data_IF_631936582667
#
_entry.id   IF_631936582667
#
_cell.length_a   1.000
_cell.length_b   1.000
_cell.length_c   1.000
_cell.angle_alpha   90.00
_cell.angle_beta   90.00
_cell.angle_gamma   90.00
#
_symmetry.space_group_name_H-M   'P 1'
#
loop_
_entity.id
_entity.type
_entity.pdbx_description
1 polymer ?
#
# COMPACT_ATOMS: atom_id res chain seq x y z
N UNK A 1 -12.81 -45.53 20.00
CA UNK A 1 -12.81 -44.49 20.03
C UNK A 1 -11.90 -43.46 19.90
N UNK A 2 -11.88 -42.87 18.89
CA UNK A 2 -11.18 -41.38 18.43
C UNK A 2 -12.02 -40.48 17.88
N UNK A 3 -12.60 -39.63 18.87
CA UNK A 3 -12.62 -37.97 18.72
C UNK A 3 -11.85 -37.62 18.15
N UNK A 4 -11.79 -36.62 16.99
CA UNK A 4 -12.86 -36.05 17.10
C UNK A 4 -11.82 -34.46 16.49
N UNK A 5 -11.33 -34.27 15.77
CA UNK A 5 -10.51 -33.22 15.32
C UNK A 5 -11.88 -32.33 13.96
N UNK A 6 -12.90 -31.99 14.60
CA UNK A 6 -13.26 -30.93 13.21
C UNK A 6 -12.90 -29.72 13.62
N UNK A 7 -11.98 -29.53 11.90
CA UNK A 7 -11.76 -28.07 11.76
C UNK A 7 -12.75 -27.54 11.55
N UNK A 8 -13.65 -26.70 12.46
CA UNK A 8 -14.43 -26.16 12.39
C UNK A 8 -13.92 -25.01 11.57
N UNK A 9 -13.93 -24.90 9.72
CA UNK A 9 -13.57 -23.78 9.15
C UNK A 9 -14.98 -23.29 9.27
N UNK A 10 -15.43 -21.86 10.62
CA UNK A 10 -15.90 -20.78 10.87
C UNK A 10 -16.46 -20.04 9.58
N UNK A 11 -16.90 -21.31 8.50
CA UNK A 11 -18.04 -19.67 7.53
C UNK A 11 -19.00 -19.71 7.44
N UNK A 12 -19.50 -18.40 8.54
CA UNK A 12 -20.87 -17.76 8.89
C UNK A 12 -20.81 -16.61 8.80
N UNK A 13 -21.92 -16.54 7.26
CA UNK A 13 -22.84 -14.99 7.13
C UNK A 13 -22.89 -13.87 7.93
N UNK A 14 -22.41 -12.85 7.76
CA UNK A 14 -22.91 -11.27 8.07
C UNK A 14 -23.43 -10.82 6.96
N UNK A 15 -24.47 -10.69 6.89
CA UNK A 15 -25.19 -10.20 6.37
C UNK A 15 -25.48 -9.69 4.86
N UNK A 16 -26.47 -10.69 4.04
CA UNK A 16 -26.65 -10.19 3.07
C UNK A 16 -25.71 -10.47 1.75
N UNK A 17 -26.03 -11.89 0.83
CA UNK A 17 -25.31 -12.25 -0.80
C UNK A 17 -24.32 -11.48 -1.25
N UNK A 18 -22.80 -12.31 -0.71
CA UNK A 18 -21.83 -12.30 -1.07
C UNK A 18 -20.72 -12.15 -0.66
N UNK A 19 -20.54 -11.55 0.08
CA UNK A 19 -19.38 -11.71 1.17
C UNK A 19 -19.14 -12.94 2.06
N UNK A 20 -18.05 -13.58 1.81
CA UNK A 20 -18.19 -14.95 2.84
C UNK A 20 -16.29 -14.09 3.88
N UNK A 21 -16.62 -13.32 5.06
CA UNK A 21 -15.91 -13.11 5.66
C UNK A 21 -15.23 -14.67 6.45
N UNK A 22 -14.09 -14.74 6.67
CA UNK A 22 -13.32 -15.85 7.10
C UNK A 22 -11.99 -15.50 7.86
N UNK A 23 -11.33 -15.52 8.51
CA UNK A 23 -10.34 -15.65 9.46
C UNK A 23 -9.72 -16.76 10.22
N UNK A 24 -7.97 -17.09 10.78
CA UNK A 24 -7.68 -17.82 11.06
C UNK A 24 -8.74 -17.86 12.67
N UNK A 25 -8.58 -16.35 13.15
CA UNK A 25 -9.03 -16.24 14.57
C UNK A 25 -10.80 -15.25 14.13
N UNK A 26 -11.44 -15.67 13.91
CA UNK A 26 -13.26 -15.21 13.90
C UNK A 26 -13.51 -14.67 15.09
N UNK A 27 -13.18 -14.20 15.88
CA UNK A 27 -13.30 -13.36 17.01
C UNK A 27 -12.81 -12.14 16.59
N UNK A 28 -11.88 -11.79 16.41
CA UNK A 28 -11.11 -10.87 15.99
C UNK A 28 -11.49 -9.91 14.57
N UNK A 29 -12.49 -11.03 13.83
CA UNK A 29 -12.55 -10.97 12.67
C UNK A 29 -13.99 -10.29 13.19
N UNK A 30 -14.55 -10.59 13.64
CA UNK A 30 -15.85 -10.33 14.45
C UNK A 30 -16.04 -8.76 14.93
N UNK A 31 -14.95 -8.56 15.63
CA UNK A 31 -14.61 -7.31 16.65
C UNK A 31 -13.95 -6.69 15.13
N UNK A 32 -13.07 -6.34 14.16
CA UNK A 32 -13.04 -5.75 13.74
C UNK A 32 -14.03 -5.16 12.39
N UNK A 33 -14.87 -6.19 12.34
CA UNK A 33 -16.26 -5.81 10.99
C UNK A 33 -17.46 -5.08 12.32
N UNK A 34 -17.52 -5.58 13.41
CA UNK A 34 -18.66 -4.86 14.47
C UNK A 34 -17.98 -3.78 14.65
N UNK A 35 -16.96 -2.85 14.96
CA UNK A 35 -16.82 -1.72 15.95
C UNK A 35 -15.48 -1.07 15.27
N UNK A 36 -15.13 -1.98 14.25
CA UNK A 36 -13.53 -1.31 13.88
C UNK A 36 -12.07 -0.81 14.77
N UNK A 37 -12.47 -1.74 15.63
CA UNK A 37 -11.50 -1.60 16.64
C UNK A 37 -10.28 -2.69 17.00
N UNK A 38 -9.17 -2.97 16.25
CA UNK A 38 -8.59 -4.33 16.24
C UNK A 38 -6.81 -4.51 16.73
N UNK A 39 -6.78 -3.30 17.23
CA UNK A 39 -4.99 -3.07 17.66
C UNK A 39 -4.85 -5.04 18.55
N UNK A 40 -3.89 -4.99 17.93
CA UNK A 40 -2.95 -6.46 18.13
C UNK A 40 -3.84 -7.51 17.64
N UNK A 41 -4.95 -7.54 16.87
CA UNK A 41 -5.85 -8.82 16.17
C UNK A 41 -5.06 -9.86 15.40
N UNK A 42 -5.04 -11.03 15.45
CA UNK A 42 -4.56 -11.41 14.61
C UNK A 42 -6.07 -11.85 13.44
N UNK A 43 -5.57 -11.32 12.56
CA UNK A 43 -6.46 -11.46 11.59
C UNK A 43 -5.70 -12.10 9.80
N UNK A 44 -4.82 -12.70 10.40
CA UNK A 44 -3.78 -13.48 9.63
C UNK A 44 -4.73 -14.75 8.71
N UNK A 45 -4.33 -14.67 7.27
CA UNK A 45 -5.19 -15.32 6.30
C UNK A 45 -6.89 -14.97 5.74
N UNK A 46 -7.20 -13.39 6.82
CA UNK A 46 -8.54 -13.12 6.59
C UNK A 46 -9.01 -13.06 5.24
N UNK A 47 -10.20 -13.23 5.05
CA UNK A 47 -10.76 -12.69 3.89
C UNK A 47 -11.85 -11.80 3.64
N UNK A 48 -11.10 -10.59 3.57
CA UNK A 48 -11.67 -8.75 3.93
C UNK A 48 -11.78 -8.70 2.28
N UNK A 49 -11.62 -8.96 1.46
CA UNK A 49 -12.32 -8.61 -0.31
C UNK A 49 -13.37 -7.79 -0.09
N UNK A 50 -12.84 -6.40 -0.63
CA UNK A 50 -14.33 -5.92 -0.57
C UNK A 50 -15.12 -5.17 0.97
N UNK A 51 -14.79 -5.10 2.34
CA UNK A 51 -15.15 -4.71 2.92
C UNK A 51 -14.61 -3.29 3.38
N UNK A 52 -15.71 -2.94 3.96
CA UNK A 52 -15.35 -1.34 4.40
C UNK A 52 -15.13 -1.57 5.20
N UNK A 53 -13.41 -1.05 6.14
CA UNK A 53 -12.76 -0.56 6.63
C UNK A 53 -12.05 0.41 6.85
N UNK A 54 -13.08 1.66 6.31
CA UNK A 54 -12.26 2.96 6.71
C UNK A 54 -12.45 3.46 8.19
N UNK A 55 -10.76 3.90 8.61
CA UNK A 55 -11.01 4.36 9.87
C UNK A 55 -10.69 2.98 10.90
N UNK A 56 -10.59 2.18 10.51
CA UNK A 56 -10.61 0.87 11.45
C UNK A 56 -8.79 0.88 12.03
N UNK A 57 -8.51 1.05 13.57
CA UNK A 57 -7.82 0.73 14.24
C UNK A 57 -7.15 -0.61 13.74
N UNK A 58 -6.40 -0.78 13.13
CA UNK A 58 -5.24 -2.19 12.80
C UNK A 58 -4.11 -1.92 13.44
N UNK A 59 -3.56 -0.84 14.33
CA UNK A 59 -2.26 -1.03 15.05
C UNK A 59 -1.66 -2.10 15.87
N UNK A 60 -0.73 -2.78 14.61
CA UNK A 60 0.24 -3.68 15.67
C UNK A 60 -0.70 -5.08 15.08
N UNK A 61 -1.83 -5.29 13.99
CA UNK A 61 -2.57 -6.64 14.04
C UNK A 61 -1.64 -7.43 12.93
N UNK A 62 -2.07 -8.42 13.07
CA UNK A 62 -1.21 -9.44 12.14
C UNK A 62 -2.40 -9.86 10.90
N UNK A 63 -2.14 -9.45 9.50
CA UNK A 63 -3.11 -9.81 8.59
C UNK A 63 -1.91 -10.17 7.39
N UNK A 64 -1.03 -10.78 8.46
CA UNK A 64 -0.10 -11.80 7.19
C UNK A 64 -1.35 -12.77 5.88
N UNK A 65 -0.66 -12.53 4.62
CA UNK A 65 -1.60 -13.41 4.08
C UNK A 65 -3.02 -13.34 3.56
N UNK A 66 -3.63 -12.01 4.22
CA UNK A 66 -5.23 -11.10 4.32
C UNK A 66 -5.53 -11.24 2.75
N UNK A 67 -6.66 -11.87 2.49
CA UNK A 67 -7.07 -11.25 1.23
C UNK A 67 -8.19 -9.70 1.35
N UNK A 68 -7.27 -8.89 0.93
CA UNK A 68 -8.45 -7.18 0.95
C UNK A 68 -8.40 -6.69 -0.33
N UNK A 69 -8.52 -7.55 -1.25
CA UNK A 69 -8.75 -7.10 -2.88
C UNK A 69 -9.96 -6.12 -2.45
N UNK A 70 -9.70 -5.20 -3.07
CA UNK A 70 -10.58 -4.18 -3.20
C UNK A 70 -11.26 -3.82 -1.89
N UNK A 71 -10.69 -3.38 -0.77
CA UNK A 71 -10.84 -3.56 0.65
C UNK A 71 -10.97 -1.84 0.55
N UNK A 72 -11.73 -1.41 1.72
CA UNK A 72 -11.31 0.32 1.82
C UNK A 72 -11.03 0.68 2.92
N UNK A 73 -9.83 0.64 2.71
CA UNK A 73 -9.03 0.69 4.05
C UNK A 73 -8.65 2.56 4.62
N UNK A 74 -9.17 3.25 3.39
CA UNK A 74 -9.18 4.74 3.58
C UNK A 74 -9.25 5.29 5.22
N UNK A 75 -7.76 6.26 5.72
CA UNK A 75 -7.49 6.73 7.10
C UNK A 75 -7.61 5.12 8.03
N UNK A 76 -7.15 4.06 7.64
CA UNK A 76 -7.22 3.21 8.57
C UNK A 76 -5.83 3.10 9.19
N UNK A 77 -5.93 2.46 10.49
CA UNK A 77 -4.78 2.87 11.41
C UNK A 77 -3.92 1.64 11.06
N UNK A 78 -3.10 1.59 10.51
CA UNK A 78 -1.86 0.14 9.97
C UNK A 78 -1.04 0.35 10.47
N UNK A 79 -0.22 0.98 11.79
CA UNK A 79 0.75 1.67 12.17
C UNK A 79 1.38 0.28 12.61
N UNK A 80 2.41 0.00 12.21
CA UNK A 80 3.47 -1.53 12.76
C UNK A 80 2.77 -2.62 12.86
N UNK A 81 1.25 -2.23 11.70
CA UNK A 81 0.75 -3.90 10.96
C UNK A 81 1.15 -5.00 10.54
N UNK A 82 1.23 -6.32 10.54
CA UNK A 82 2.12 -7.17 9.87
C UNK A 82 1.29 -7.57 8.80
N UNK A 83 1.26 -7.07 7.37
CA UNK A 83 0.34 -6.93 6.31
C UNK A 83 1.40 -8.32 4.95
N UNK A 84 2.50 -8.66 5.79
CA UNK A 84 3.44 -9.86 4.79
C UNK A 84 2.67 -10.73 4.14
N UNK A 85 3.00 -10.59 2.68
CA UNK A 85 2.13 -11.71 1.68
C UNK A 85 0.84 -10.99 1.66
N UNK A 86 -0.02 -10.19 1.89
CA UNK A 86 -1.09 -9.89 2.05
C UNK A 86 -1.49 -9.28 0.71
N UNK A 87 -2.72 -9.13 -0.02
CA UNK A 87 -3.42 -9.09 -1.19
C UNK A 87 -4.25 -8.01 -1.08
N UNK A 88 -3.61 -6.88 -1.47
CA UNK A 88 -4.35 -6.10 -1.78
C UNK A 88 -5.07 -5.30 -3.20
N UNK A 89 -4.65 -5.98 -3.88
CA UNK A 89 -5.06 -5.52 -5.37
C UNK A 89 -6.61 -4.69 -5.37
N UNK A 90 -6.22 -3.33 -6.41
CA UNK A 90 -7.54 -2.22 -6.54
C UNK A 90 -7.90 -2.42 -4.78
N UNK A 91 -7.12 -2.31 -3.84
CA UNK A 91 -7.67 -1.78 -2.60
C UNK A 91 -7.66 -0.62 -2.32
N UNK A 92 -8.61 0.57 -1.32
CA UNK A 92 -7.88 2.23 -1.34
C UNK A 92 -7.25 2.31 0.19
N UNK A 93 -6.76 2.53 0.13
CA UNK A 93 -5.25 2.86 1.78
C UNK A 93 -5.26 4.48 1.54
N UNK A 94 -6.19 5.45 1.20
CA UNK A 94 -5.94 6.71 1.32
C UNK A 94 -6.13 7.25 2.09
N UNK A 95 -4.79 8.00 2.78
CA UNK A 95 -4.45 8.65 3.66
C UNK A 95 -4.10 7.74 4.95
N UNK A 96 -4.33 6.21 4.65
CA UNK A 96 -4.13 5.19 5.98
C UNK A 96 -2.60 5.54 6.16
N UNK A 97 -2.17 5.12 7.58
CA UNK A 97 -1.70 5.00 8.43
C UNK A 97 -1.00 3.85 8.60
N UNK A 98 0.31 3.83 7.89
CA UNK A 98 1.12 2.82 7.62
C UNK A 98 2.87 3.02 7.75
N UNK A 99 3.17 3.43 9.31
CA UNK A 99 4.24 3.57 9.78
C UNK A 99 4.63 2.64 10.66
N UNK A 100 5.78 2.07 9.54
CA UNK A 100 6.51 1.10 10.10
C UNK A 100 6.12 -0.59 10.19
N UNK A 101 4.99 -0.02 9.23
CA UNK A 101 4.16 -1.75 8.84
C UNK A 101 5.09 -2.89 7.74
N UNK A 102 5.01 -4.15 7.96
CA UNK A 102 5.74 -5.04 7.51
C UNK A 102 4.70 -5.48 6.29
N UNK A 103 4.91 -4.93 5.10
CA UNK A 103 4.28 -5.44 3.86
C UNK A 103 5.42 -6.09 3.07
N UNK A 104 6.20 -6.55 3.10
CA UNK A 104 7.18 -7.62 2.77
C UNK A 104 6.57 -8.44 1.83
N UNK A 105 6.96 -8.75 0.13
CA UNK A 105 5.96 -9.16 -0.49
C UNK A 105 4.60 -9.55 -1.05
N UNK A 106 4.31 -8.29 -0.30
CA UNK A 106 2.81 -7.72 -0.77
C UNK A 106 1.87 -7.74 -1.91
N UNK A 107 1.06 -7.98 -2.34
CA UNK A 107 0.21 -7.30 -3.39
C UNK A 107 -0.86 -6.41 -3.34
N UNK A 108 0.12 -5.26 -3.53
CA UNK A 108 -0.75 -3.50 -3.93
C UNK A 108 -0.85 -3.08 -5.52
N UNK A 109 -0.83 -4.42 -6.16
CA UNK A 109 -1.41 -4.18 -7.76
C UNK A 109 -2.44 -3.18 -8.02
N UNK A 110 -2.22 -2.07 -8.94
CA UNK A 110 -3.67 -0.80 -8.66
C UNK A 110 -4.06 -0.13 -7.41
N UNK A 111 -3.66 -0.36 -6.20
CA UNK A 111 -3.91 -0.07 -4.92
C UNK A 111 -3.94 1.41 -4.52
N UNK A 112 -4.83 1.67 -3.89
CA UNK A 112 -5.15 3.59 -4.26
C UNK A 112 -4.24 3.97 -3.07
N UNK A 113 -2.98 4.34 -2.75
CA UNK A 113 -2.13 4.54 -1.75
C UNK A 113 -1.65 6.76 -1.52
N UNK A 114 -2.46 7.10 -2.20
CA UNK A 114 -2.62 8.67 -2.24
C UNK A 114 -2.69 8.66 -0.22
N UNK A 115 -1.99 9.99 -0.66
CA UNK A 115 -1.65 10.60 0.58
C UNK A 115 -1.19 9.59 1.76
N UNK A 116 -0.91 8.18 1.45
CA UNK A 116 -0.39 6.89 2.65
C UNK A 116 0.59 7.73 3.14
N UNK A 117 0.71 7.19 4.71
CA UNK A 117 2.00 7.34 5.47
C UNK A 117 3.14 5.98 6.15
N UNK A 118 3.78 5.99 5.00
CA UNK A 118 4.61 4.63 5.09
C UNK A 118 5.93 4.62 5.67
N UNK A 119 6.45 5.64 5.92
CA UNK A 119 7.68 6.31 6.23
C UNK A 119 8.08 4.73 7.48
N UNK A 120 9.56 4.57 6.90
CA UNK A 120 9.90 3.20 7.28
C UNK A 120 9.18 2.28 7.45
N UNK A 121 8.36 1.89 6.34
CA UNK A 121 7.63 0.73 6.54
C UNK A 121 8.71 -0.36 5.59
N UNK A 122 8.20 -1.47 5.86
CA UNK A 122 9.19 -2.92 4.55
C UNK A 122 8.39 -3.02 3.85
N UNK A 123 8.79 -2.92 2.78
CA UNK A 123 7.70 -3.11 1.05
C UNK A 123 8.96 -4.28 0.50
N UNK A 124 9.96 -4.32 0.59
CA UNK A 124 10.82 -5.47 0.33
C UNK A 124 10.25 -6.33 -0.56
N UNK A 125 10.33 -6.74 -2.01
CA UNK A 125 9.77 -7.50 -2.82
C UNK A 125 7.83 -7.48 -3.41
N UNK A 126 7.61 -6.24 -2.33
CA UNK A 126 6.42 -6.13 -2.83
C UNK A 126 5.91 -5.52 -4.19
N UNK A 127 4.78 -6.16 -4.57
CA UNK A 127 4.38 -5.74 -5.73
C UNK A 127 3.45 -4.04 -6.19
N UNK A 128 3.67 -3.09 -6.31
CA UNK A 128 3.35 -2.01 -6.12
C UNK A 128 2.39 -1.74 -7.78
N UNK A 129 2.49 -2.37 -8.88
CA UNK A 129 2.36 -1.98 -10.16
C UNK A 129 1.30 -1.46 -10.66
N UNK A 130 0.92 -0.34 -11.07
CA UNK A 130 -0.33 0.10 -11.43
C UNK A 130 -0.44 1.06 -10.37
N UNK A 131 -0.22 1.22 -8.87
CA UNK A 131 -0.75 1.67 -7.98
C UNK A 131 -0.65 3.20 -7.81
N UNK A 132 -1.28 4.16 -7.34
CA UNK A 132 -1.48 5.59 -7.25
C UNK A 132 -0.50 6.05 -6.10
N UNK A 133 0.87 6.81 -5.89
CA UNK A 133 1.37 7.18 -4.91
C UNK A 133 1.29 8.31 -4.97
N UNK A 134 0.41 9.28 -5.18
CA UNK A 134 0.05 10.86 -5.06
C UNK A 134 0.38 11.21 -3.76
N UNK A 135 1.54 12.34 -3.16
CA UNK A 135 1.27 12.59 -2.07
C UNK A 135 1.80 11.30 -1.15
N UNK A 136 2.03 10.45 -1.02
CA UNK A 136 2.42 8.79 -0.18
C UNK A 136 3.86 9.70 0.25
N UNK A 137 3.54 9.15 1.65
CA UNK A 137 5.17 9.46 2.09
C UNK A 137 5.63 8.07 2.61
N UNK A 138 6.74 7.53 1.81
CA UNK A 138 7.92 6.51 2.04
C UNK A 138 9.30 7.27 2.47
N UNK A 139 9.43 8.04 3.24
CA UNK A 139 10.61 8.19 3.79
C UNK A 139 11.11 6.80 4.64
N UNK A 140 12.40 6.64 4.40
CA UNK A 140 13.07 5.69 4.86
C UNK A 140 12.74 4.34 4.77
N UNK A 141 11.48 4.51 3.14
CA UNK A 141 10.79 2.70 3.48
C UNK A 141 12.05 1.72 2.76
N UNK A 142 11.67 0.72 3.02
CA UNK A 142 12.74 -0.79 2.00
C UNK A 142 11.87 -0.96 0.69
N UNK A 143 12.24 -0.31 -0.17
CA UNK A 143 11.27 -0.98 -1.17
C UNK A 143 12.67 -2.16 -2.02
N UNK A 144 13.30 -2.52 -1.64
CA UNK A 144 14.23 -3.53 -2.23
C UNK A 144 13.67 -4.39 -3.25
N UNK A 145 13.97 -4.86 -4.52
CA UNK A 145 13.37 -5.57 -5.51
C UNK A 145 11.81 -5.34 -5.72
N UNK A 146 11.21 -4.10 -4.88
CA UNK A 146 9.65 -4.19 -5.30
C UNK A 146 9.59 -3.62 -6.75
N UNK A 147 8.06 -3.53 -6.68
CA UNK A 147 7.86 -3.50 -8.04
C UNK A 147 6.81 -2.21 -8.50
N UNK A 148 7.67 -0.79 -8.45
CA UNK A 148 6.63 0.02 -9.00
C UNK A 148 6.78 0.01 -10.39
N UNK A 149 6.77 -0.85 -11.57
CA UNK A 149 6.40 -0.49 -12.78
C UNK A 149 4.68 0.15 -12.67
N UNK A 150 5.12 0.96 -13.24
CA UNK A 150 3.56 1.78 -14.46
C UNK A 150 2.78 2.72 -12.64
N UNK A 151 3.49 2.91 -11.60
CA UNK A 151 2.66 3.93 -10.50
C UNK A 151 2.55 5.05 -11.02
N UNK A 152 1.07 5.31 -10.68
CA UNK A 152 0.92 6.38 -10.99
C UNK A 152 0.46 7.94 -9.93
N UNK A 153 1.49 8.97 -10.80
CA UNK A 153 1.03 10.12 -10.37
C UNK A 153 -0.38 10.97 -11.23
N UNK A 154 -1.25 10.36 -11.59
CA UNK A 154 -2.12 10.66 -12.20
C UNK A 154 -3.37 11.15 -10.96
N UNK A 155 -3.36 11.79 -10.74
CA UNK A 155 -5.14 12.67 -10.43
C UNK A 155 -6.09 12.29 -11.18
N UNK A 156 -6.63 11.20 -11.58
CA UNK A 156 -7.66 10.60 -12.27
C UNK A 156 -8.91 11.41 -12.06
N UNK A 157 -8.88 12.55 -13.07
CA UNK A 157 -9.83 14.09 -12.72
C UNK A 157 -9.84 14.71 -11.42
N UNK A 158 -9.85 15.96 -11.75
CA UNK A 158 -10.05 16.82 -10.95
C UNK A 158 -11.46 16.80 -9.88
N UNK A 159 -11.45 15.88 -9.90
CA UNK A 159 -12.58 15.82 -8.60
C UNK A 159 -11.94 15.80 -7.59
N UNK A 160 -12.11 17.06 -6.36
CA UNK A 160 -11.91 17.03 -5.29
C UNK A 160 -11.74 15.71 -4.10
N UNK A 161 -10.62 14.98 -3.74
CA UNK A 161 -10.46 14.08 -3.05
C UNK A 161 -11.21 14.93 -1.87
N UNK A 162 -11.93 13.81 -1.72
CA UNK A 162 -12.76 14.09 -0.17
C UNK A 162 -12.07 13.02 0.46
N UNK A 163 -11.63 13.58 1.95
CA UNK A 163 -11.08 13.48 3.20
C UNK A 163 -12.49 13.60 4.42
N UNK A 164 -13.02 12.75 5.04
CA UNK A 164 -14.37 12.91 5.66
C UNK A 164 -15.29 14.02 5.62
N UNK A 165 -15.48 14.34 3.99
CA UNK A 165 -15.83 15.66 3.80
C UNK A 165 -15.15 16.95 3.60
N UNK A 166 -13.70 16.36 3.73
CA UNK A 166 -13.02 17.87 3.74
C UNK A 166 -12.23 17.46 1.88
N UNK A 167 -12.13 18.32 1.71
CA UNK A 167 -11.56 18.90 0.39
C UNK A 167 -10.01 18.40 0.17
N UNK A 168 -9.26 17.81 0.29
CA UNK A 168 -8.09 18.07 0.29
C UNK A 168 -7.40 19.00 -1.24
N UNK A 169 -6.73 20.06 -0.82
CA UNK A 169 -5.82 20.90 -1.33
C UNK A 169 -4.83 19.51 -2.37
N UNK A 170 -5.01 19.27 -3.55
CA UNK A 170 -4.12 18.26 -4.27
C UNK A 170 -3.16 19.70 -5.16
N UNK A 171 -2.59 20.08 -4.58
CA UNK A 171 -1.24 20.55 -5.07
C UNK A 171 -0.59 19.66 -5.29
N UNK A 172 0.01 19.09 -6.58
CA UNK A 172 0.67 17.61 -7.35
C UNK A 172 1.93 17.59 -6.65
N UNK A 173 1.40 17.08 -5.42
CA UNK A 173 2.12 16.38 -4.44
C UNK A 173 3.01 15.00 -5.25
N UNK A 174 4.39 15.25 -5.10
CA UNK A 174 5.12 14.25 -5.90
C UNK A 174 5.30 12.93 -4.62
N UNK A 175 5.63 11.99 -4.74
CA UNK A 175 6.22 10.94 -3.34
C UNK A 175 7.44 11.08 -2.86
N UNK A 176 7.09 11.43 -1.02
CA UNK A 176 8.30 11.31 -0.49
C UNK A 176 9.31 10.22 -0.37
N UNK A 177 10.27 10.06 -1.45
CA UNK A 177 11.40 9.06 -1.38
C UNK A 177 12.58 9.01 -0.79
N UNK A 178 12.83 10.34 0.16
CA UNK A 178 13.84 10.66 0.81
C UNK A 178 14.33 9.34 1.64
N UNK A 179 15.98 9.20 1.42
CA UNK A 179 16.20 8.17 2.32
C UNK A 179 15.71 6.44 1.77
N UNK A 180 14.84 6.39 1.08
CA UNK A 180 14.19 4.95 1.00
C UNK A 180 14.99 4.15 0.09
N UNK A 181 15.12 3.03 0.40
CA UNK A 181 16.48 1.88 -0.45
C UNK A 181 15.41 1.17 -1.05
N UNK A 182 15.77 1.84 -2.55
CA UNK A 182 15.04 1.16 -3.71
C UNK A 182 15.88 0.28 -4.68
N UNK A 183 16.89 -0.04 -3.79
CA UNK A 183 17.98 -0.91 -4.59
C UNK A 183 17.23 -1.98 -5.38
N UNK A 184 17.49 -2.49 -6.54
CA UNK A 184 17.02 -3.57 -7.26
C UNK A 184 15.23 -3.26 -7.77
N UNK A 185 15.24 -2.13 -7.69
CA UNK A 185 13.87 -2.08 -7.44
C UNK A 185 13.20 -1.75 -9.49
N UNK A 186 12.13 -2.09 -9.71
CA UNK A 186 11.55 -2.01 -10.48
C UNK A 186 10.92 -0.33 -10.94
N UNK A 187 11.44 0.64 -11.48
CA UNK A 187 10.82 1.68 -11.39
C UNK A 187 9.95 2.00 -13.42
N UNK A 188 9.92 0.84 -13.75
CA UNK A 188 9.91 1.53 -15.38
C UNK A 188 8.50 1.93 -15.60
N UNK A 189 8.64 2.73 -16.75
CA UNK A 189 7.33 3.70 -16.67
C UNK A 189 6.66 4.49 -15.45
N UNK A 190 7.26 4.61 -13.96
CA UNK A 190 6.61 5.05 -13.24
C UNK A 190 6.41 6.40 -13.35
N UNK A 191 5.45 7.14 -13.05
CA UNK A 191 5.68 8.43 -12.89
C UNK A 191 5.88 8.69 -11.20
N UNK A 192 6.90 9.57 -11.50
CA UNK A 192 7.25 9.81 -9.96
C UNK A 192 7.98 11.53 -10.53
N UNK A 193 7.68 12.45 -10.86
CA UNK A 193 7.60 13.53 -11.17
C UNK A 193 7.38 14.77 -10.02
N UNK A 194 8.30 15.42 -9.84
CA UNK A 194 8.19 16.55 -8.50
C UNK A 194 8.05 15.47 -7.14
N UNK A 195 8.76 14.29 -7.29
CA UNK A 195 8.93 13.45 -5.71
C UNK A 195 10.40 13.76 -5.62
N UNK A 196 10.58 13.68 -3.71
CA UNK A 196 11.54 14.17 -4.09
C UNK A 196 12.53 12.52 -2.67
N UNK A 197 13.50 12.29 -3.91
CA UNK A 197 14.16 11.22 -4.14
C UNK A 197 15.17 11.33 -3.23
N UNK A 198 15.49 12.51 -2.19
CA UNK A 198 17.10 12.89 -1.93
C UNK A 198 17.75 11.92 -0.85
N UNK A 199 18.79 11.39 -1.42
CA UNK A 199 19.02 10.21 -0.12
C UNK A 199 18.70 8.83 -0.54
N UNK A 200 17.90 8.78 -1.31
CA UNK A 200 17.62 7.82 -1.78
C UNK A 200 18.36 6.86 -2.65
N UNK A 201 18.48 5.37 -2.17
CA UNK A 201 19.46 4.24 -2.43
C UNK A 201 18.79 3.65 -3.82
N UNK A 202 19.45 3.54 -5.05
CA UNK A 202 18.96 3.28 -6.33
C UNK A 202 19.99 2.13 -7.02
N UNK A 203 20.40 1.58 -6.22
CA UNK A 203 21.54 0.24 -6.74
C UNK A 203 21.08 -0.35 -7.67
N UNK A 204 21.14 -0.31 -8.98
CA UNK A 204 20.39 -1.23 -10.18
C UNK A 204 19.02 -1.28 -10.28
N UNK A 205 18.85 -0.01 -9.61
CA UNK A 205 17.04 -0.01 -10.21
C UNK A 205 16.68 0.01 -11.33
N UNK A 206 15.80 -0.50 -11.81
CA UNK A 206 15.45 0.16 -13.60
C UNK A 206 14.21 1.19 -13.72
N UNK A 207 15.24 1.80 -13.94
CA UNK A 207 14.47 3.48 -14.47
C UNK A 207 14.00 3.76 -15.84
N UNK A 208 13.81 2.34 -16.37
CA UNK A 208 13.59 2.63 -18.03
C UNK A 208 12.10 3.27 -17.80
N UNK A 209 12.27 4.28 -19.35
CA UNK A 209 11.22 5.31 -19.13
C UNK A 209 10.76 5.44 -18.04
N UNK A 210 11.18 5.67 -16.48
CA UNK A 210 10.75 6.40 -15.52
C UNK A 210 10.61 8.28 -16.38
N UNK A 211 9.06 8.46 -15.46
CA UNK A 211 9.05 10.39 -15.44
C UNK A 211 9.15 11.09 -14.28
N UNK A 212 10.69 11.52 -14.45
CA UNK A 212 11.22 12.29 -13.18
C UNK A 212 11.00 13.99 -13.06
N UNK A 213 9.98 14.34 -14.03
CA UNK A 213 10.36 16.07 -14.09
C UNK A 213 10.54 16.65 -12.62
N UNK A 214 10.95 17.47 -12.40
CA UNK A 214 10.77 18.38 -11.31
C UNK A 214 11.06 17.23 -10.00
N UNK A 215 11.77 16.29 -10.17
CA UNK A 215 12.10 15.45 -8.77
C UNK A 215 13.39 15.83 -8.53
N UNK A 216 13.89 15.44 -6.91
CA UNK A 216 14.94 15.80 -6.34
C UNK A 216 15.53 14.45 -6.30
N UNK A 217 16.87 14.01 -7.36
CA UNK A 217 17.85 13.21 -7.40
C UNK A 217 18.43 12.92 -6.12
N UNK A 218 18.91 11.76 -5.97
CA UNK A 218 19.92 11.27 -4.47
C UNK A 218 21.36 11.91 -5.91
N UNK A 219 22.21 12.77 -4.42
CA UNK A 219 23.90 12.83 -4.97
C UNK A 219 24.37 11.85 -6.09
N UNK A 220 24.89 12.23 -7.03
CA UNK A 220 25.43 11.22 -7.54
C UNK A 220 24.61 10.86 -8.58
N UNK A 221 23.69 10.36 -8.41
CA UNK A 221 22.76 9.75 -9.92
C UNK A 221 22.71 10.29 -10.91
N UNK A 222 23.20 9.68 -12.05
CA UNK A 222 23.18 10.46 -13.54
C UNK A 222 21.67 9.18 -14.29
N UNK A 223 21.52 10.06 -14.73
CA UNK A 223 20.42 9.81 -15.88
C UNK A 223 20.73 9.65 -17.13
N UNK A 224 20.37 8.45 -17.49
CA UNK A 224 21.35 8.11 -19.31
C UNK A 224 20.25 8.65 -20.17
N UNK A 225 20.06 8.93 -21.19
CA UNK A 225 19.53 9.38 -22.24
C UNK A 225 18.42 8.33 -23.01
N UNK A 226 18.52 7.03 -22.47
CA UNK A 226 18.05 6.02 -22.99
C UNK A 226 16.68 5.87 -21.95
N UNK A 227 16.54 6.26 -20.72
CA UNK A 227 16.19 6.00 -19.43
C UNK A 227 14.85 6.92 -19.74
N UNK A 228 14.64 8.00 -20.14
CA UNK A 228 14.17 8.80 -19.82
C UNK A 228 12.70 9.56 -21.28
N UNK A 229 11.29 8.56 -21.01
CA UNK A 229 10.62 9.01 -21.90
C UNK A 229 10.27 10.77 -21.69
N UNK A 230 10.41 10.57 -23.45
CA UNK A 230 10.13 12.39 -24.21
C UNK A 230 10.10 12.79 -23.04
N UNK A 231 10.24 14.05 -22.61
CA UNK A 231 9.80 15.32 -22.14
C UNK A 231 9.52 16.38 -23.10
N UNK A 232 8.24 15.95 -22.93
CA UNK A 232 7.24 17.12 -23.67
C UNK A 232 7.71 19.10 -23.20
N UNK A 233 8.65 19.63 -24.20
CA UNK A 233 8.50 21.37 -24.01
C UNK A 233 7.19 22.25 -23.67
#
# INVERSE_FOLDING_TARGET
MKAGLLVVAATMAVIGWGMQAKAENPSHLFQLIGTKQCQGCDLSGAQLAGFDLRGADLRDANLAGANLRGANLNEANLVRANLEGAKLPDASLIAAKLHGSNMMGANLTRANLMMARMVIANLEGANLSGANLVGADLESATLLGANLHNTQQSVAAPGIVMLDGVPLATEVMGVNLRDADLTDANLTRANLNWSDLTGAKLDNADVTHAQLQGSNLPEGFQLEATQVGQVGE
#
